data_IF_959844631612
#
_entry.id   IF_959844631612
#
_cell.length_a   1.000
_cell.length_b   1.000
_cell.length_c   1.000
_cell.angle_alpha   90.00
_cell.angle_beta   90.00
_cell.angle_gamma   90.00
#
_symmetry.space_group_name_H-M   'P 1'
#
loop_
_entity.id
_entity.type
_entity.pdbx_description
1 polymer ?
#
# COMPACT_ATOMS: atom_id res chain seq x y z
N UNK A 1 -19.50 10.51 9.57
CA UNK A 1 -19.63 9.13 9.86
C UNK A 1 -19.37 8.82 11.08
N UNK A 2 -18.47 8.67 11.68
CA UNK A 2 -18.29 8.32 13.67
C UNK A 2 -19.32 8.53 14.47
N UNK A 3 -19.05 9.99 14.12
CA UNK A 3 -19.89 10.55 15.54
C UNK A 3 -21.68 10.46 15.26
N UNK A 4 -22.20 10.79 13.85
CA UNK A 4 -23.33 10.44 13.47
C UNK A 4 -23.79 8.44 14.01
N UNK A 5 -22.89 7.65 13.62
CA UNK A 5 -23.43 6.19 14.03
C UNK A 5 -23.37 5.85 15.21
N UNK A 6 -22.27 6.33 15.74
CA UNK A 6 -22.00 6.13 17.34
C UNK A 6 -21.19 4.21 17.36
N UNK A 7 -20.18 4.67 16.50
CA UNK A 7 -19.48 3.42 16.50
C UNK A 7 -18.06 4.15 16.92
N UNK A 8 -16.82 3.43 17.52
CA UNK A 8 -15.24 3.14 17.91
C UNK A 8 -14.73 4.06 16.32
N UNK A 9 -13.74 4.67 16.56
CA UNK A 9 -12.99 5.04 15.55
C UNK A 9 -12.63 3.84 14.65
N UNK A 10 -11.95 2.97 15.63
CA UNK A 10 -11.04 1.95 15.09
C UNK A 10 -11.85 0.93 14.39
N UNK A 11 -13.06 0.62 14.72
CA UNK A 11 -13.77 -0.06 14.13
C UNK A 11 -14.65 0.34 12.65
N UNK A 12 -14.99 1.35 12.66
CA UNK A 12 -15.34 1.98 11.74
C UNK A 12 -13.85 2.21 10.64
N UNK A 13 -12.78 2.34 11.20
CA UNK A 13 -11.41 2.11 9.71
C UNK A 13 -11.85 1.04 9.08
N UNK A 14 -11.80 -0.13 10.02
CA UNK A 14 -11.44 -1.08 9.53
C UNK A 14 -13.12 -2.06 8.60
N UNK A 15 -14.10 -1.26 9.30
CA UNK A 15 -15.42 -1.61 8.51
C UNK A 15 -15.37 -0.57 7.18
N UNK A 16 -14.96 0.02 7.34
CA UNK A 16 -14.72 1.48 5.85
C UNK A 16 -13.83 0.79 4.92
N UNK A 17 -12.69 0.56 5.11
CA UNK A 17 -11.75 -0.37 4.45
C UNK A 17 -12.42 -1.96 4.03
N UNK A 18 -13.43 -2.68 4.61
CA UNK A 18 -13.50 -4.07 4.15
C UNK A 18 -14.85 -3.76 3.68
N UNK A 19 -15.41 -2.57 3.63
CA UNK A 19 -16.58 -1.99 2.29
C UNK A 19 -15.84 -1.55 1.24
N UNK A 20 -15.22 -0.50 1.81
CA UNK A 20 -13.94 0.22 0.21
C UNK A 20 -13.59 -1.00 -0.46
N UNK A 21 -12.81 -2.11 -0.06
CA UNK A 21 -12.57 -2.96 -0.75
C UNK A 21 -13.37 -3.78 -2.21
N UNK A 22 -14.59 -4.05 -1.30
CA UNK A 22 -15.56 -4.83 -1.91
C UNK A 22 -16.11 -4.00 -2.93
N UNK A 23 -16.08 -2.99 -3.24
CA UNK A 23 -16.59 -2.29 -4.47
C UNK A 23 -15.57 -2.30 -5.43
N UNK A 24 -14.61 -3.00 -5.24
CA UNK A 24 -13.53 -3.28 -6.44
C UNK A 24 -13.46 -4.16 -6.89
N UNK A 25 -13.51 -4.42 -8.10
CA UNK A 25 -14.31 -5.76 -9.02
C UNK A 25 -12.87 -6.58 -8.76
N UNK A 26 -12.82 -8.06 -8.55
CA UNK A 26 -12.41 -9.26 -8.14
C UNK A 26 -11.67 -8.95 -6.86
N UNK A 27 -12.50 -8.07 -5.53
CA UNK A 27 -11.76 -8.47 -4.49
C UNK A 27 -12.55 -9.32 -3.87
N UNK A 28 -11.58 -10.15 -2.68
CA UNK A 28 -11.89 -11.24 -1.76
C UNK A 28 -13.35 -10.29 -0.91
N UNK A 29 -14.16 -11.17 -0.20
CA UNK A 29 -14.78 -10.88 0.52
C UNK A 29 -14.06 -10.56 2.34
N UNK A 30 -13.45 -9.10 2.56
CA UNK A 30 -12.92 -9.33 3.97
C UNK A 30 -13.63 -9.38 4.88
N UNK A 31 -13.35 -10.02 5.83
CA UNK A 31 -13.60 -10.45 7.02
C UNK A 31 -14.18 -8.94 8.15
N UNK A 32 -15.12 -8.56 8.57
CA UNK A 32 -15.33 -7.59 9.66
C UNK A 32 -15.52 -7.82 11.23
N UNK A 33 -14.64 -7.66 11.91
CA UNK A 33 -14.91 -8.08 13.59
C UNK A 33 -14.80 -6.51 14.11
N UNK A 34 -16.40 -6.67 14.86
CA UNK A 34 -16.71 -5.10 15.90
C UNK A 34 -16.02 -5.62 17.17
N UNK A 35 -15.54 -4.61 17.68
CA UNK A 35 -15.32 -4.37 19.25
C UNK A 35 -14.15 -3.90 19.62
N UNK A 36 -13.44 -2.84 18.61
CA UNK A 36 -11.90 -1.96 18.97
C UNK A 36 -12.91 -0.65 19.95
N UNK A 37 -11.58 -0.92 21.30
CA UNK A 37 -12.06 0.18 22.10
C UNK A 37 -11.30 1.46 21.33
N UNK A 38 -11.87 2.76 22.33
CA UNK A 38 -11.01 4.00 21.71
C UNK A 38 -9.64 4.02 22.29
N UNK A 39 -8.77 4.30 21.46
CA UNK A 39 -7.16 4.58 21.68
C UNK A 39 -7.01 5.54 22.77
N UNK A 40 -6.48 5.52 23.55
CA UNK A 40 -6.10 6.10 24.75
C UNK A 40 -4.64 6.82 24.69
N UNK A 41 -3.70 6.87 23.34
CA UNK A 41 -2.60 7.26 23.49
C UNK A 41 -2.41 7.41 21.69
N UNK A 42 -1.67 8.35 21.14
CA UNK A 42 -1.15 8.17 19.74
C UNK A 42 0.09 7.25 19.64
N UNK A 43 -0.23 6.72 18.25
CA UNK A 43 1.17 5.90 17.75
C UNK A 43 2.46 6.61 17.99
N UNK A 44 3.60 5.93 18.78
CA UNK A 44 4.93 6.69 17.72
C UNK A 44 5.06 6.36 16.79
N UNK A 45 5.72 7.35 16.45
CA UNK A 45 6.15 8.01 14.98
C UNK A 45 7.24 7.01 14.47
N UNK A 46 7.50 6.33 12.87
CA UNK A 46 8.31 5.55 12.41
C UNK A 46 8.36 4.08 13.12
N UNK A 47 6.65 3.96 12.90
CA UNK A 47 5.96 2.48 13.06
C UNK A 47 4.92 2.30 11.93
N UNK A 48 5.05 3.05 10.64
CA UNK A 48 4.90 2.92 9.64
C UNK A 48 5.97 2.92 8.19
N UNK A 49 5.85 1.73 7.25
CA UNK A 49 7.24 1.78 6.75
C UNK A 49 6.98 3.19 5.57
N UNK A 50 8.16 3.82 4.91
CA UNK A 50 8.56 4.92 4.35
C UNK A 50 8.47 4.08 2.75
N UNK A 51 8.65 4.74 1.23
CA UNK A 51 8.78 4.27 0.04
C UNK A 51 10.61 3.95 0.04
N UNK A 52 10.86 5.00 0.98
CA UNK A 52 12.52 4.72 0.70
C UNK A 52 13.24 3.90 2.03
N UNK A 53 12.36 3.24 2.55
CA UNK A 53 12.94 1.99 3.54
C UNK A 53 13.67 0.84 2.52
N UNK A 54 14.60 0.42 2.79
CA UNK A 54 15.06 -0.61 2.50
C UNK A 54 14.55 -2.06 3.14
N UNK A 55 14.48 -3.37 1.76
CA UNK A 55 13.61 -4.63 2.45
C UNK A 55 13.55 -5.07 3.93
N UNK A 56 15.28 -5.13 4.70
CA UNK A 56 15.72 -5.69 5.74
C UNK A 56 14.36 -4.55 6.82
N UNK A 57 14.77 -3.01 6.77
CA UNK A 57 13.80 -2.51 7.72
C UNK A 57 12.19 -3.06 7.78
N UNK A 58 11.69 -2.95 6.29
CA UNK A 58 10.11 -2.99 6.45
C UNK A 58 9.64 -4.92 7.01
N UNK A 59 10.90 -5.54 6.30
CA UNK A 59 10.48 -7.08 6.79
C UNK A 59 10.38 -7.29 8.49
N UNK A 60 11.62 -5.89 9.23
CA UNK A 60 11.36 -6.17 10.74
C UNK A 60 10.68 -5.69 11.30
N UNK A 61 9.92 -4.27 10.37
CA UNK A 61 8.75 -3.74 11.17
C UNK A 61 7.69 -4.83 10.98
N UNK A 62 7.09 -5.36 10.26
CA UNK A 62 5.97 -6.14 10.02
C UNK A 62 6.65 -7.22 10.78
N UNK A 63 7.41 -7.52 11.16
CA UNK A 63 7.56 -8.90 12.06
C UNK A 63 7.66 -8.54 13.74
N UNK A 64 7.93 -6.97 13.58
CA UNK A 64 7.18 -6.39 15.28
C UNK A 64 6.05 -6.36 15.31
N UNK A 65 5.36 -5.46 14.39
CA UNK A 65 4.05 -5.55 14.66
C UNK A 65 3.09 -6.67 14.57
N UNK A 66 2.98 -7.48 14.10
CA UNK A 66 2.18 -8.37 13.97
C UNK A 66 2.87 -9.85 13.78
N UNK A 67 4.29 -10.07 13.86
CA UNK A 67 5.05 -11.58 13.64
C UNK A 67 4.28 -11.67 12.02
N UNK A 68 4.24 -10.86 11.17
CA UNK A 68 4.18 -11.39 9.54
C UNK A 68 5.39 -11.91 9.14
N UNK A 69 5.55 -12.70 8.01
CA UNK A 69 6.60 -13.51 7.21
C UNK A 69 6.19 -12.63 5.85
N UNK A 70 7.86 -12.35 5.35
CA UNK A 70 7.91 -12.15 4.31
C UNK A 70 6.95 -12.37 3.38
N UNK A 71 6.59 -13.56 2.97
CA UNK A 71 5.56 -14.07 2.32
C UNK A 71 3.98 -13.21 2.42
N UNK A 72 3.66 -12.83 4.04
CA UNK A 72 2.34 -11.99 4.27
C UNK A 72 2.77 -10.57 4.26
N UNK A 73 4.23 -10.01 4.33
CA UNK A 73 4.33 -8.79 3.30
C UNK A 73 3.79 -8.33 2.04
N UNK A 74 4.34 -9.31 1.57
CA UNK A 74 3.69 -9.34 -0.01
C UNK A 74 2.32 -9.55 -0.67
N UNK A 75 1.81 -10.12 0.21
CA UNK A 75 0.28 -10.53 0.62
C UNK A 75 -0.23 -9.32 0.69
N UNK A 76 0.52 -8.38 2.07
CA UNK A 76 -0.56 -7.14 2.19
C UNK A 76 -0.29 -5.70 1.15
N UNK A 77 1.09 -6.24 0.12
CA UNK A 77 0.88 -5.08 -0.76
C UNK A 77 0.36 -5.71 -1.93
N UNK A 78 -0.48 -6.56 -1.77
CA UNK A 78 -1.89 -6.54 -2.89
C UNK A 78 -2.69 -5.32 -3.08
N UNK A 79 -2.50 -4.34 -1.55
CA UNK A 79 -3.57 -3.37 -1.34
C UNK A 79 -3.24 -2.14 -2.48
N UNK A 80 -1.49 -2.13 -3.18
CA UNK A 80 -0.95 -1.47 -4.41
C UNK A 80 -1.92 -1.35 -5.34
N UNK A 81 -2.48 -2.40 -5.94
CA UNK A 81 -3.80 -2.73 -7.02
C UNK A 81 -4.70 -2.05 -7.19
N UNK A 82 -4.94 -1.23 -6.17
CA UNK A 82 -6.11 -0.69 -6.15
C UNK A 82 -6.05 0.85 -5.40
N UNK A 83 -4.87 1.13 -5.86
CA UNK A 83 -4.14 2.33 -5.48
C UNK A 83 -3.54 3.34 -6.04
N UNK A 84 -3.32 4.93 -5.42
CA UNK A 84 -2.30 6.02 -6.57
C UNK A 84 -1.36 6.76 -5.09
N UNK A 85 -0.61 7.39 -5.51
CA UNK A 85 0.33 8.17 -4.71
C UNK A 85 -0.08 9.73 -5.24
N UNK A 86 -0.30 10.46 -4.07
CA UNK A 86 -0.36 12.18 -4.11
C UNK A 86 0.55 13.16 -3.32
N UNK A 87 1.45 12.26 -3.07
CA UNK A 87 2.44 13.06 -2.35
C UNK A 87 3.93 12.78 -2.65
N UNK A 88 4.16 11.55 -3.47
CA UNK A 88 5.50 11.12 -3.82
C UNK A 88 6.12 12.29 -4.86
N UNK A 89 5.02 12.64 -5.94
CA UNK A 89 5.44 13.40 -6.55
C UNK A 89 3.84 14.20 -6.96
N UNK A 90 4.02 15.58 -6.22
CA UNK A 90 3.12 16.31 -6.16
C UNK A 90 2.84 17.18 -7.26
N UNK A 91 3.85 16.85 -8.47
CA UNK A 91 3.34 17.56 -9.65
C UNK A 91 1.97 16.82 -10.04
N UNK A 92 1.81 15.52 -9.95
CA UNK A 92 0.69 14.67 -10.53
C UNK A 92 0.31 13.66 -9.17
N UNK A 93 -0.95 13.82 -8.66
CA UNK A 93 -1.26 13.79 -7.90
C UNK A 93 -2.23 12.66 -8.50
N UNK A 94 -2.56 11.50 -7.23
CA UNK A 94 -3.65 10.18 -8.01
C UNK A 94 -2.71 9.52 -9.15
N UNK A 95 -1.60 9.86 -9.56
CA UNK A 95 -0.64 8.47 -10.40
C UNK A 95 -0.63 7.55 -9.80
N UNK A 96 -1.47 6.00 -10.40
CA UNK A 96 -1.58 5.00 -9.80
C UNK A 96 -0.55 3.89 -9.57
N UNK A 97 -0.35 2.85 -8.55
CA UNK A 97 0.62 2.49 -9.25
C UNK A 97 0.74 0.93 -9.93
N UNK A 98 -0.63 0.85 -10.74
CA UNK A 98 -0.87 -0.29 -12.06
C UNK A 98 -1.99 0.79 -12.86
N UNK A 99 -1.69 -0.25 -14.14
CA UNK A 99 -2.72 0.34 -15.07
C UNK A 99 -3.92 -0.13 -14.93
N UNK A 100 -4.63 -0.27 -13.46
CA UNK A 100 -6.01 -0.79 -13.45
C UNK A 100 -6.10 -0.88 -11.85
N UNK A 101 -6.33 0.77 -11.41
CA UNK A 101 -6.60 0.93 -9.97
C UNK A 101 -7.76 0.51 -9.68
N UNK A 102 -8.63 0.53 -10.65
CA UNK A 102 -10.15 0.33 -10.34
C UNK A 102 -10.65 -1.30 -10.08
N UNK A 103 -9.39 -2.34 -10.34
CA UNK A 103 -9.48 -3.60 -10.56
C UNK A 103 -8.83 -4.41 -9.00
N UNK A 104 -9.25 -4.87 -8.41
CA UNK A 104 -8.74 -6.11 -7.38
C UNK A 104 -8.08 -6.90 -8.41
N UNK A 105 -6.86 -6.66 -9.10
CA UNK A 105 -6.19 -8.15 -9.79
C UNK A 105 -4.89 -8.50 -9.27
N UNK A 106 -3.88 -8.54 -10.46
CA UNK A 106 -2.43 -8.90 -9.99
C UNK A 106 -1.67 -7.68 -10.80
N UNK A 107 -2.23 -6.93 -11.78
CA UNK A 107 -1.42 -6.31 -12.69
C UNK A 107 -0.18 -5.15 -12.17
N UNK A 108 -0.66 -4.86 -10.24
CA UNK A 108 0.50 -4.41 -9.53
C UNK A 108 1.91 -5.57 -9.83
N UNK A 109 1.92 -7.18 -9.42
CA UNK A 109 2.41 -7.60 -9.46
C UNK A 109 3.03 -7.91 -10.55
N UNK A 110 2.62 -7.48 -11.68
CA UNK A 110 3.02 -7.76 -13.03
C UNK A 110 3.98 -6.57 -13.25
N UNK A 111 3.56 -5.59 -13.45
CA UNK A 111 3.76 -4.26 -13.55
C UNK A 111 5.32 -3.82 -13.04
N UNK A 112 5.40 -3.94 -11.79
CA UNK A 112 6.64 -3.74 -10.45
C UNK A 112 7.61 -4.69 -11.32
N UNK A 113 7.52 -5.64 -12.13
CA UNK A 113 8.45 -6.60 -12.15
C UNK A 113 8.60 -6.04 -13.87
N UNK A 114 8.35 -5.11 -14.43
CA UNK A 114 8.81 -4.58 -15.58
C UNK A 114 10.16 -4.11 -15.11
N UNK A 115 10.99 -3.97 -16.24
CA UNK A 115 12.11 -3.04 -16.19
C UNK A 115 11.28 -1.19 -16.04
N UNK A 116 11.88 -0.53 -15.15
CA UNK A 116 11.91 0.93 -15.80
C UNK A 116 12.08 1.69 -16.67
N UNK A 117 11.27 2.54 -17.48
CA UNK A 117 12.10 3.37 -18.31
C UNK A 117 11.75 4.63 -18.32
N UNK A 118 11.31 5.43 -17.04
CA UNK A 118 10.82 6.72 -17.55
C UNK A 118 10.41 6.99 -15.93
N UNK A 119 10.49 8.48 -15.40
CA UNK A 119 9.44 8.92 -14.20
C UNK A 119 8.25 9.30 -14.99
N UNK A 120 6.82 9.04 -14.32
CA UNK A 120 5.77 9.83 -14.86
C UNK A 120 5.43 11.25 -14.53
N UNK A 121 5.76 11.83 -14.09
CA UNK A 121 6.22 13.43 -13.54
C UNK A 121 7.36 13.95 -13.45
N UNK A 122 7.77 14.76 -11.94
CA UNK A 122 9.45 14.78 -12.28
C UNK A 122 10.17 13.79 -11.64
N UNK A 123 11.84 13.77 -12.04
CA UNK A 123 12.56 12.60 -11.42
C UNK A 123 13.11 13.11 -10.17
N UNK A 124 14.05 12.67 -9.45
CA UNK A 124 14.17 12.74 -8.24
C UNK A 124 13.65 13.17 -6.69
N UNK A 125 12.50 12.24 -7.01
CA UNK A 125 11.34 12.34 -5.36
C UNK A 125 11.93 11.24 -4.63
N UNK A 126 11.93 11.51 -3.33
CA UNK A 126 12.42 10.79 -2.69
C UNK A 126 11.79 9.14 -2.33
N UNK A 127 12.20 8.17 -2.80
CA UNK A 127 11.20 6.88 -2.64
C UNK A 127 10.18 6.69 -3.79
N UNK A 128 10.90 7.83 -5.33
CA UNK A 128 10.19 7.57 -6.50
C UNK A 128 11.20 6.73 -7.19
N UNK A 129 10.85 5.89 -7.96
CA UNK A 129 11.89 5.16 -8.89
C UNK A 129 11.16 5.01 -10.13
N UNK A 130 11.93 4.68 -11.68
CA UNK A 130 11.64 4.97 -12.97
C UNK A 130 10.21 3.57 -12.98
N UNK A 131 9.13 4.12 -13.57
CA UNK A 131 8.09 3.28 -13.53
C UNK A 131 8.78 2.80 -15.25
N UNK A 132 7.87 1.61 -16.05
CA UNK A 132 7.45 0.88 -16.54
C UNK A 132 6.68 1.73 -17.92
N UNK A 133 5.51 2.23 -17.51
CA UNK A 133 4.06 3.07 -18.18
C UNK A 133 4.26 4.45 -17.63
N UNK A 134 3.34 5.18 -18.69
CA UNK A 134 3.33 6.59 -18.42
C UNK A 134 2.29 6.94 -17.84
N UNK A 135 1.92 7.69 -16.76
CA UNK A 135 0.79 7.70 -15.90
C UNK A 135 0.95 6.55 -14.84
N UNK A 136 2.17 5.55 -14.67
CA UNK A 136 2.36 4.82 -13.82
C UNK A 136 3.46 5.23 -12.58
N UNK A 137 3.34 5.11 -11.36
CA UNK A 137 4.20 5.87 -10.55
C UNK A 137 4.68 4.48 -10.10
N UNK A 138 6.20 4.37 -9.35
CA UNK A 138 6.72 3.26 -8.79
C UNK A 138 7.49 3.72 -7.83
N UNK A 139 6.83 2.96 -6.10
CA UNK A 139 7.58 3.14 -5.22
C UNK A 139 9.17 2.12 -5.06
N UNK A 140 10.30 2.98 -4.71
CA UNK A 140 11.32 2.30 -4.25
C UNK A 140 11.36 1.02 -3.21
N UNK A 141 10.74 0.97 -2.22
CA UNK A 141 10.10 0.11 -1.48
C UNK A 141 9.52 -1.51 -2.60
N UNK A 142 8.50 -0.87 -3.61
CA UNK A 142 8.03 -2.19 -3.87
C UNK A 142 8.89 -2.28 -5.32
N UNK A 143 9.73 -1.80 -5.57
CA UNK A 143 11.07 -2.16 -6.70
C UNK A 143 12.01 -3.42 -5.96
N UNK A 144 12.79 -2.86 -4.90
CA UNK A 144 12.94 -3.88 -4.19
C UNK A 144 12.44 -5.15 -3.86
N UNK A 145 11.54 -5.08 -2.98
CA UNK A 145 10.36 -6.07 -2.65
C UNK A 145 10.19 -7.19 -4.03
N UNK A 146 9.93 -6.94 -5.20
CA UNK A 146 9.75 -7.37 -6.25
C UNK A 146 11.38 -8.30 -6.84
N UNK A 147 12.35 -7.78 -5.81
CA UNK A 147 13.25 -8.33 -6.80
C UNK A 147 14.28 -8.51 -5.25
N UNK A 148 14.26 -8.76 -4.20
CA UNK A 148 14.86 -9.88 -3.35
C UNK A 148 14.44 -10.83 -2.76
N UNK A 149 16.04 -12.03 -3.03
CA UNK A 149 15.57 -13.14 -2.71
C UNK A 149 14.79 -13.90 -2.14
N UNK A 150 14.14 -13.18 -0.63
CA UNK A 150 13.26 -13.47 0.05
C UNK A 150 11.97 -13.37 -0.32
N UNK A 151 11.47 -12.20 -1.02
CA UNK A 151 10.25 -11.83 -1.29
C UNK A 151 9.76 -11.99 -3.03
N UNK A 152 10.97 -12.19 -3.95
CA UNK A 152 10.65 -12.37 -5.46
C UNK A 152 9.71 -13.70 -5.57
#
# INVERSE_FOLDING_TARGET
FIAKHNITPGDFIQFAGAVGVSNCPGAPRLDFFLGRPAATAPAPDLTVPEPFDTVDSILARFADAGGFSPAEVVALLASHTVAAADHVDPSIPGTPFDSTPGTFDTQFFVETQLRGTLFPGTGGNQGEVESPLRGEIRLQSDSELARDSRTN
#
